data_IF_823386408104
#
_entry.id   IF_823386408104
#
_cell.length_a   1.000
_cell.length_b   1.000
_cell.length_c   1.000
_cell.angle_alpha   90.00
_cell.angle_beta   90.00
_cell.angle_gamma   90.00
#
_symmetry.space_group_name_H-M   'P 1'
#
loop_
_entity.id
_entity.type
_entity.pdbx_description
1 polymer ?
#
# COMPACT_ATOMS: atom_id res chain seq x y z
N UNK A 1 20.14 14.55 -25.85
CA UNK A 1 18.23 13.82 -25.23
C UNK A 1 19.03 13.10 -24.43
N UNK A 2 18.25 13.44 -22.93
CA UNK A 2 18.61 12.87 -21.36
C UNK A 2 17.86 11.31 -22.02
N UNK A 3 19.47 10.41 -21.07
CA UNK A 3 18.79 9.31 -21.48
C UNK A 3 17.52 8.91 -19.72
N UNK A 4 16.78 8.20 -19.81
CA UNK A 4 16.21 8.06 -18.44
C UNK A 4 17.23 7.05 -17.70
N UNK A 5 17.86 7.11 -16.92
CA UNK A 5 18.48 7.00 -15.77
C UNK A 5 17.48 5.83 -15.29
N UNK A 6 17.91 4.59 -14.97
CA UNK A 6 17.51 3.43 -14.34
C UNK A 6 17.14 4.17 -12.89
N UNK A 7 15.74 3.79 -12.37
CA UNK A 7 14.84 4.36 -10.85
C UNK A 7 16.30 3.59 -10.18
N UNK A 8 16.86 3.41 -10.03
CA UNK A 8 17.86 2.15 -9.05
C UNK A 8 18.65 3.27 -8.51
N UNK A 9 18.44 3.96 -7.09
CA UNK A 9 19.14 4.16 -5.78
C UNK A 9 18.02 4.65 -4.96
N UNK A 10 18.24 6.15 -4.71
CA UNK A 10 18.16 6.95 -3.90
C UNK A 10 16.29 7.02 -3.81
N UNK A 11 15.32 7.17 -4.72
CA UNK A 11 14.17 7.04 -4.84
C UNK A 11 13.13 5.70 -4.02
N UNK A 12 13.99 4.69 -4.37
CA UNK A 12 13.67 3.51 -3.96
C UNK A 12 14.17 3.20 -2.67
N UNK A 13 15.34 3.78 -2.27
CA UNK A 13 15.44 3.91 -1.06
C UNK A 13 14.73 4.83 0.22
N UNK A 14 13.87 6.03 -0.41
CA UNK A 14 13.06 6.79 0.26
C UNK A 14 12.35 6.24 0.00
N UNK A 15 11.40 4.92 -1.00
CA UNK A 15 10.28 4.49 -0.93
C UNK A 15 9.96 3.50 0.38
N UNK A 16 11.52 2.89 0.57
CA UNK A 16 11.31 1.87 1.36
C UNK A 16 11.50 2.75 2.98
N UNK A 17 11.98 3.70 3.15
CA UNK A 17 12.16 4.37 4.14
C UNK A 17 10.46 4.67 4.81
N UNK A 18 10.10 5.17 3.51
CA UNK A 18 8.49 5.68 3.60
C UNK A 18 7.56 4.46 3.64
N UNK A 19 7.97 3.28 3.72
CA UNK A 19 7.32 2.17 4.01
C UNK A 19 7.45 1.93 4.90
N UNK A 20 8.93 1.68 5.82
CA UNK A 20 8.82 1.35 7.02
C UNK A 20 7.96 2.62 7.74
N UNK A 21 8.35 3.30 7.70
CA UNK A 21 7.64 4.98 8.59
C UNK A 21 6.13 4.63 8.58
N UNK A 22 5.30 4.23 7.58
CA UNK A 22 3.90 3.98 7.53
C UNK A 22 3.70 3.36 8.14
N UNK A 23 4.31 1.76 8.29
CA UNK A 23 4.28 0.99 9.15
C UNK A 23 4.24 0.99 10.48
N UNK A 24 5.14 1.67 10.85
CA UNK A 24 5.20 2.42 12.33
C UNK A 24 3.97 3.18 12.63
N UNK A 25 3.40 3.67 11.61
CA UNK A 25 2.52 4.80 12.23
C UNK A 25 1.36 3.87 11.81
N UNK A 26 0.98 2.81 11.23
CA UNK A 26 0.19 1.90 11.23
C UNK A 26 -0.14 0.83 12.66
N UNK A 27 1.17 0.68 13.11
CA UNK A 27 1.10 -0.09 14.33
C UNK A 27 0.82 0.82 15.40
N UNK A 28 0.99 2.36 15.66
CA UNK A 28 0.44 3.10 16.09
C UNK A 28 -1.33 3.57 16.43
N UNK A 29 -1.65 2.66 15.10
CA UNK A 29 -2.96 3.19 14.88
C UNK A 29 -3.09 4.83 13.78
N UNK A 30 -2.05 5.47 13.61
CA UNK A 30 -2.36 6.24 13.15
C UNK A 30 -2.53 5.73 11.35
N UNK A 31 -3.45 5.26 11.15
CA UNK A 31 -3.85 5.02 9.58
C UNK A 31 -3.78 5.96 8.90
N UNK A 32 -4.13 7.16 8.66
CA UNK A 32 -4.41 8.14 7.78
C UNK A 32 -3.40 8.78 7.37
N UNK A 33 -2.00 9.44 8.57
CA UNK A 33 -0.56 9.38 7.96
C UNK A 33 0.39 8.20 7.35
N UNK A 34 -0.62 7.01 7.79
CA UNK A 34 0.54 5.87 7.29
C UNK A 34 0.24 5.65 5.57
N UNK A 35 -1.47 6.30 5.58
CA UNK A 35 -1.89 5.76 3.85
C UNK A 35 -0.92 6.79 2.85
N UNK A 36 -0.73 8.05 3.62
CA UNK A 36 -0.14 9.01 2.81
C UNK A 36 1.47 8.60 2.14
N UNK A 37 2.24 7.70 3.43
CA UNK A 37 3.67 7.10 3.27
C UNK A 37 3.66 6.22 2.08
N UNK A 38 2.91 5.23 2.62
CA UNK A 38 2.23 4.04 1.35
C UNK A 38 2.08 4.70 0.33
N UNK A 39 1.26 5.72 0.21
CA UNK A 39 1.10 5.93 -1.25
C UNK A 39 2.22 6.50 -2.14
N UNK A 40 2.97 7.51 -1.28
CA UNK A 40 4.11 7.98 -1.90
C UNK A 40 5.48 6.94 -1.90
N UNK A 41 5.61 6.19 -1.35
CA UNK A 41 6.47 4.84 -1.66
C UNK A 41 5.67 3.95 -3.09
N UNK A 42 4.22 3.85 -3.33
CA UNK A 42 3.67 3.02 -3.85
C UNK A 42 3.90 3.66 -5.41
N UNK A 43 3.70 4.69 -5.49
CA UNK A 43 3.86 5.81 -6.30
C UNK A 43 5.28 5.61 -7.36
N UNK A 44 6.22 5.46 -6.20
CA UNK A 44 7.70 5.21 -6.62
C UNK A 44 7.93 3.91 -6.61
N UNK A 45 6.83 2.80 -7.39
CA UNK A 45 7.29 1.68 -8.03
C UNK A 45 7.33 0.35 -6.37
N UNK A 46 7.00 0.83 -5.27
CA UNK A 46 7.23 -0.26 -4.40
C UNK A 46 5.85 -0.87 -3.96
N UNK A 47 6.03 -2.54 -4.67
CA UNK A 47 4.98 -3.13 -4.27
C UNK A 47 4.33 -3.47 -3.14
N UNK A 48 5.19 -3.38 -1.82
CA UNK A 48 4.85 -3.95 -0.86
C UNK A 48 3.69 -2.62 -0.06
N UNK A 49 4.16 -1.22 -0.68
CA UNK A 49 3.62 -0.14 -0.34
C UNK A 49 2.04 0.14 -0.56
N UNK A 50 2.45 -0.28 -1.89
CA UNK A 50 0.82 -0.61 -3.04
C UNK A 50 -0.10 -1.38 -2.13
N UNK A 51 0.48 -2.85 -1.85
CA UNK A 51 -0.06 -3.65 -0.83
C UNK A 51 -0.30 -3.16 0.06
N UNK A 52 0.47 -2.70 0.79
CA UNK A 52 0.00 -2.02 2.90
C UNK A 52 -0.99 -0.74 2.19
N UNK A 53 -1.31 -0.10 1.27
CA UNK A 53 -2.17 0.95 1.19
C UNK A 53 -3.73 0.46 0.97
N UNK A 54 -3.46 -0.79 -0.14
CA UNK A 54 -4.91 -1.43 0.02
C UNK A 54 -4.73 -1.95 1.20
N UNK A 55 -4.55 -2.71 1.46
CA UNK A 55 -5.24 -3.16 3.18
C UNK A 55 -5.70 -1.85 4.27
N UNK A 56 -5.09 -1.07 3.81
CA UNK A 56 -5.30 0.40 4.65
C UNK A 56 -7.09 0.72 4.61
N UNK A 57 -7.55 0.54 2.62
CA UNK A 57 -8.50 0.46 2.52
C UNK A 57 -9.21 -0.45 2.84
N UNK A 58 -9.07 -2.00 2.99
CA UNK A 58 -9.60 -3.31 3.02
C UNK A 58 -10.54 -3.23 4.36
N UNK A 59 -11.67 -3.66 3.89
CA UNK A 59 -12.34 -4.06 5.03
C UNK A 59 -12.53 -5.27 5.89
N UNK A 60 -11.66 -5.89 5.52
CA UNK A 60 -10.96 -7.13 6.23
C UNK A 60 -10.09 -6.95 6.77
N UNK A 61 -8.80 -6.00 6.24
CA UNK A 61 -7.63 -5.70 7.16
C UNK A 61 -8.01 -4.98 8.07
N UNK A 62 -9.03 -3.54 7.99
CA UNK A 62 -9.10 -3.15 9.18
C UNK A 62 -10.04 -3.66 9.97
N UNK A 63 -10.73 -4.87 9.97
CA UNK A 63 -11.62 -5.34 11.29
C UNK A 63 -10.17 -6.16 11.72
N UNK A 64 -9.61 -6.78 11.09
CA UNK A 64 -8.05 -6.82 12.07
C UNK A 64 -7.29 -6.07 13.07
N UNK A 65 -7.26 -5.06 12.58
CA UNK A 65 -6.71 -3.76 12.98
C UNK A 65 -7.65 -3.36 13.76
N UNK A 66 -8.47 -3.55 14.27
CA UNK A 66 -9.43 -3.14 15.60
C UNK A 66 -9.72 -1.57 15.41
N UNK A 67 -9.51 -0.91 14.07
CA UNK A 67 -9.41 0.25 13.87
C UNK A 67 -11.19 0.73 13.89
N UNK A 68 -11.79 1.51 14.61
CA UNK A 68 -13.00 2.20 14.95
C UNK A 68 -13.11 3.35 14.54
N UNK A 69 -14.25 3.85 13.38
CA UNK A 69 -14.56 4.96 12.84
C UNK A 69 -13.30 5.21 11.06
N UNK A 70 -12.75 4.42 10.81
CA UNK A 70 -12.14 4.45 9.35
C UNK A 70 -13.43 3.66 8.60
N UNK A 71 -13.26 4.53 7.59
CA UNK A 71 -14.32 4.34 6.50
C UNK A 71 -13.12 3.28 5.75
N UNK A 72 -13.67 2.31 5.27
CA UNK A 72 -13.51 1.21 4.30
C UNK A 72 -13.63 1.93 2.85
N UNK A 73 -12.56 1.24 1.64
CA UNK A 73 -12.93 1.75 0.77
C UNK A 73 -12.63 0.51 0.03
N UNK A 74 -13.10 0.16 -0.83
CA UNK A 74 -13.00 -1.21 -1.58
C UNK A 74 -12.66 -0.96 -3.06
N UNK A 75 -13.48 0.28 -3.70
CA UNK A 75 -12.62 0.55 -4.74
C UNK A 75 -11.31 0.83 -4.80
N UNK A 76 -11.07 1.37 -3.90
CA UNK A 76 -9.84 2.41 -3.29
C UNK A 76 -8.79 1.05 -3.04
N UNK A 77 -9.31 -0.19 -2.46
CA UNK A 77 -8.01 -1.04 -2.16
C UNK A 77 -7.70 -2.18 -3.03
N UNK A 78 -9.20 -2.56 -4.23
CA UNK A 78 -9.29 -2.97 -5.67
C UNK A 78 -8.19 -2.69 -6.19
N UNK A 79 -7.80 -1.15 -6.60
CA UNK A 79 -7.11 -0.17 -7.66
C UNK A 79 -5.43 -0.84 -6.86
N UNK A 80 -5.48 -0.39 -5.63
CA UNK A 80 -4.25 -0.31 -4.91
C UNK A 80 -3.61 -1.96 -4.69
N UNK A 81 -4.26 -3.05 -4.68
CA UNK A 81 -4.09 -4.54 -4.89
C UNK A 81 -3.85 -4.84 -6.39
N UNK A 82 -4.50 -4.53 -7.38
CA UNK A 82 -3.98 -4.14 -8.93
C UNK A 82 -2.90 -3.41 -9.28
N UNK A 83 -2.47 -2.67 -8.55
CA UNK A 83 -1.20 -2.60 -8.62
C UNK A 83 -0.03 -2.77 -8.31
N UNK A 84 -0.13 -3.12 -6.96
CA UNK A 84 0.36 -3.83 -5.95
C UNK A 84 1.04 -5.22 -6.96
N UNK A 85 -0.66 -6.16 -7.77
CA UNK A 85 0.23 -6.98 -8.20
C UNK A 85 0.57 -6.71 -9.75
N UNK A 86 1.11 -5.65 -10.20
CA UNK A 86 1.28 -5.27 -11.25
C UNK A 86 2.66 -5.02 -11.12
N UNK A 87 3.10 -4.40 -10.12
CA UNK A 87 4.48 -4.23 -8.99
C UNK A 87 5.35 -5.55 -8.66
N UNK A 88 4.45 -6.37 -8.74
CA UNK A 88 5.19 -7.76 -8.30
C UNK A 88 5.26 -8.22 -6.78
N UNK A 89 3.85 -8.08 -6.22
CA UNK A 89 3.52 -8.42 -4.81
C UNK A 89 2.40 -9.34 -5.13
N UNK A 90 3.03 -10.88 -5.06
CA UNK A 90 2.00 -11.60 -5.06
C UNK A 90 0.89 -11.85 -4.13
N UNK A 91 1.10 -11.44 -2.83
CA UNK A 91 0.32 -11.43 -1.84
C UNK A 91 -1.35 -10.67 -2.56
N UNK A 92 -1.04 -9.76 -3.81
CA UNK A 92 -1.97 -8.74 -3.44
C UNK A 92 -3.00 -9.32 -4.52
N UNK A 93 -2.76 -10.68 -5.58
CA UNK A 93 -3.57 -11.14 -6.22
C UNK A 93 -4.45 -11.90 -4.74
N UNK A 94 -4.09 -12.65 -3.78
CA UNK A 94 -4.95 -13.30 -2.69
C UNK A 94 -5.98 -12.10 -1.86
N UNK A 95 -5.22 -11.14 -1.96
CA UNK A 95 -5.94 -10.04 -0.72
C UNK A 95 -7.29 -9.68 -1.82
N UNK A 96 -6.84 -9.33 -3.12
CA UNK A 96 -7.57 -9.27 -3.97
C UNK A 96 -8.70 -9.99 -4.55
N UNK A 97 -8.93 -10.88 -4.81
CA UNK A 97 -9.34 -12.05 -4.69
C UNK A 97 -10.54 -12.25 -3.31
N UNK A 98 -9.79 -12.39 -2.20
CA UNK A 98 -10.64 -12.11 -1.14
C UNK A 98 -11.77 -10.65 -0.91
N UNK A 99 -11.35 -9.82 -1.18
CA UNK A 99 -11.92 -8.30 -1.36
C UNK A 99 -13.11 -8.61 -2.75
N UNK A 100 -13.03 -9.53 -3.66
CA UNK A 100 -13.29 -9.64 -4.52
C UNK A 100 -15.00 -11.07 -4.21
N UNK A 101 -14.50 -11.64 -3.21
CA UNK A 101 -15.09 -13.17 -2.58
C UNK A 101 -16.50 -12.80 -2.07
N UNK A 102 -17.21 -11.43 -2.24
CA UNK A 102 -18.18 -11.40 -1.30
C UNK A 102 -19.88 -11.34 -1.99
#
# INVERSE_FOLDING_TARGET
MPQPEPQSSPERERALGLHAKGKELLGLGNVQPARALFRRAAESGLAESALALAGTYDPHELAKLRVVGLQPDVAAARQWYTKARELGAPEAAERLKRLEAR
#
